data_IF_145057574818
#
_entry.id   IF_145057574818
#
_cell.length_a   1.000
_cell.length_b   1.000
_cell.length_c   1.000
_cell.angle_alpha   90.00
_cell.angle_beta   90.00
_cell.angle_gamma   90.00
#
_symmetry.space_group_name_H-M   'P 1'
#
loop_
_entity.id
_entity.type
_entity.pdbx_description
1 polymer ?
#
# COMPACT_ATOMS: atom_id res chain seq x y z
N UNK A 1 -11.04 39.29 31.37
CA UNK A 1 -12.49 39.32 31.24
C UNK A 1 -13.12 39.82 30.15
N UNK A 2 -13.91 38.61 29.53
CA UNK A 2 -14.50 38.93 28.42
C UNK A 2 -16.15 39.04 28.95
N UNK A 3 -16.80 40.01 28.19
CA UNK A 3 -18.48 39.77 28.51
C UNK A 3 -18.98 38.59 27.51
N UNK A 4 -20.04 38.20 28.09
CA UNK A 4 -20.52 37.47 26.91
C UNK A 4 -21.35 37.37 25.54
N UNK A 5 -21.42 36.44 25.11
CA UNK A 5 -22.30 36.00 23.65
C UNK A 5 -24.03 36.20 24.23
N UNK A 6 -24.83 36.65 23.74
CA UNK A 6 -26.20 35.90 23.85
C UNK A 6 -26.51 34.64 23.00
N UNK A 7 -27.18 33.67 23.65
CA UNK A 7 -27.51 32.14 22.76
C UNK A 7 -28.94 33.08 21.84
N UNK A 8 -28.12 33.19 20.74
CA UNK A 8 -29.46 33.05 18.98
C UNK A 8 -29.77 31.66 18.69
N UNK A 9 -30.86 31.31 19.10
CA UNK A 9 -31.97 30.45 18.53
C UNK A 9 -31.45 29.93 16.96
N UNK A 10 -31.37 28.67 16.63
CA UNK A 10 -31.73 28.69 15.30
C UNK A 10 -32.68 28.83 14.21
N UNK A 11 -33.27 29.86 13.32
CA UNK A 11 -33.99 29.88 12.89
C UNK A 11 -33.91 29.68 11.07
N UNK A 12 -34.41 28.47 10.65
CA UNK A 12 -34.36 28.55 9.14
C UNK A 12 -35.00 29.09 8.63
N UNK A 13 -34.46 30.08 7.52
CA UNK A 13 -34.94 31.22 6.57
C UNK A 13 -35.55 30.19 5.59
N UNK A 14 -37.33 30.29 5.41
CA UNK A 14 -38.13 30.23 4.21
C UNK A 14 -37.62 30.73 3.15
N UNK A 15 -37.35 30.23 1.96
CA UNK A 15 -37.08 30.95 0.68
C UNK A 15 -35.87 31.58 0.20
N UNK A 16 -34.86 31.13 -0.49
CA UNK A 16 -33.75 31.60 -1.21
C UNK A 16 -34.03 32.49 -2.03
N UNK A 17 -33.39 33.84 -1.41
CA UNK A 17 -32.79 34.95 -2.64
C UNK A 17 -31.71 34.93 -2.99
N UNK A 18 -31.71 35.33 -3.77
CA UNK A 18 -30.88 35.48 -5.17
C UNK A 18 -29.35 35.47 -4.57
N UNK A 19 -28.54 34.07 -4.96
CA UNK A 19 -27.07 33.82 -4.33
C UNK A 19 -25.91 34.06 -5.72
N UNK A 20 -25.06 35.02 -5.03
CA UNK A 20 -24.39 36.03 -6.27
C UNK A 20 -23.32 34.83 -6.74
N UNK A 21 -24.06 34.04 -7.81
CA UNK A 21 -22.85 32.77 -8.70
C UNK A 21 -21.83 33.59 -9.50
N UNK A 22 -20.83 32.81 -9.56
CA UNK A 22 -19.37 33.30 -9.83
C UNK A 22 -19.54 33.33 -11.29
N UNK A 23 -18.80 34.43 -12.35
CA UNK A 23 -18.67 34.28 -13.26
C UNK A 23 -18.94 33.11 -14.70
N UNK A 24 -18.24 32.14 -14.38
CA UNK A 24 -18.56 31.01 -14.65
C UNK A 24 -19.72 30.03 -14.76
N UNK A 25 -20.07 30.01 -13.47
CA UNK A 25 -21.25 29.94 -12.78
C UNK A 25 -22.94 30.86 -13.38
N UNK A 26 -22.42 31.86 -13.88
CA UNK A 26 -23.56 32.42 -14.55
C UNK A 26 -23.73 31.89 -16.13
N UNK A 27 -22.74 32.01 -16.87
CA UNK A 27 -22.49 31.28 -18.01
C UNK A 27 -22.99 30.22 -17.95
N UNK A 28 -23.00 29.06 -17.24
CA UNK A 28 -23.98 27.71 -16.52
C UNK A 28 -25.34 27.91 -16.38
N UNK A 29 -25.77 28.98 -15.46
CA UNK A 29 -27.21 28.73 -15.48
C UNK A 29 -28.00 29.57 -16.78
N UNK A 30 -27.79 30.38 -17.18
CA UNK A 30 -27.96 30.84 -18.92
C UNK A 30 -27.83 30.06 -19.71
N UNK A 31 -27.06 28.58 -19.80
CA UNK A 31 -27.15 27.66 -20.56
C UNK A 31 -28.43 26.49 -19.95
N UNK A 32 -28.59 26.67 -18.82
CA UNK A 32 -29.38 26.02 -17.87
C UNK A 32 -31.04 25.73 -18.59
N UNK A 33 -31.65 27.17 -18.12
CA UNK A 33 -33.00 27.99 -18.86
C UNK A 33 -32.94 27.71 -20.50
N UNK A 34 -32.03 27.56 -21.20
CA UNK A 34 -32.23 27.74 -22.77
C UNK A 34 -32.34 26.28 -22.99
N UNK A 35 -31.83 25.29 -22.32
CA UNK A 35 -31.91 23.54 -23.05
C UNK A 35 -33.00 22.83 -22.21
N UNK A 36 -33.09 23.31 -20.49
CA UNK A 36 -33.85 22.51 -20.29
C UNK A 36 -34.92 23.62 -19.35
N UNK A 37 -35.87 23.58 -20.49
CA UNK A 37 -36.98 25.01 -19.91
C UNK A 37 -37.57 23.81 -18.63
N UNK A 38 -37.50 23.09 -18.87
CA UNK A 38 -38.72 22.23 -18.01
C UNK A 38 -37.98 21.68 -16.61
N UNK A 39 -36.91 22.25 -16.27
CA UNK A 39 -35.97 21.78 -14.74
C UNK A 39 -36.43 20.28 -14.96
N UNK A 40 -35.67 19.34 -15.84
CA UNK A 40 -35.87 18.02 -15.35
C UNK A 40 -34.45 17.21 -15.30
N UNK A 41 -33.35 18.12 -15.30
CA UNK A 41 -32.07 17.53 -15.26
C UNK A 41 -31.37 16.85 -16.46
N UNK A 42 -32.30 16.82 -17.87
CA UNK A 42 -31.54 15.76 -18.66
C UNK A 42 -31.79 17.10 -19.80
N UNK A 43 -30.98 16.76 -21.32
CA UNK A 43 -30.74 17.03 -22.16
C UNK A 43 -30.92 16.14 -23.36
N UNK A 44 -31.61 16.05 -24.53
CA UNK A 44 -31.39 15.00 -25.53
C UNK A 44 -30.42 14.97 -26.40
N UNK A 45 -29.46 14.24 -26.47
CA UNK A 45 -28.12 14.04 -27.36
C UNK A 45 -28.72 14.73 -29.10
N UNK A 46 -29.36 14.37 -29.62
CA UNK A 46 -30.16 15.68 -30.85
C UNK A 46 -29.73 16.94 -30.78
N UNK A 47 -30.40 17.12 -29.75
CA UNK A 47 -30.27 18.78 -29.06
C UNK A 47 -29.51 19.49 -28.47
N UNK A 48 -28.27 19.05 -28.14
CA UNK A 48 -26.76 18.57 -27.73
C UNK A 48 -26.29 18.62 -29.24
N UNK A 49 -26.08 17.92 -29.92
CA UNK A 49 -25.04 18.05 -31.42
C UNK A 49 -25.46 19.44 -31.80
N UNK A 50 -26.76 19.64 -32.42
CA UNK A 50 -27.17 21.03 -32.78
C UNK A 50 -26.68 22.41 -32.34
N UNK A 51 -26.40 21.71 -30.63
CA UNK A 51 -25.88 23.06 -29.44
C UNK A 51 -23.89 23.02 -29.90
N UNK A 52 -23.28 21.58 -29.90
CA UNK A 52 -22.26 22.02 -30.09
C UNK A 52 -21.85 21.72 -32.02
N UNK A 53 -22.31 21.83 -32.82
CA UNK A 53 -22.40 22.39 -34.58
C UNK A 53 -22.45 24.01 -33.98
N UNK A 54 -23.27 24.18 -33.76
CA UNK A 54 -24.19 26.03 -33.80
C UNK A 54 -22.90 27.14 -33.04
N UNK A 55 -22.33 26.23 -32.09
CA UNK A 55 -20.94 26.80 -31.13
C UNK A 55 -19.61 26.07 -31.48
N UNK A 56 -19.26 25.33 -32.35
CA UNK A 56 -18.33 25.26 -32.68
C UNK A 56 -16.68 25.75 -33.20
N UNK A 57 -17.35 27.15 -33.97
CA UNK A 57 -16.41 28.05 -33.96
C UNK A 57 -15.27 28.80 -32.77
N UNK A 58 -15.94 28.55 -31.56
CA UNK A 58 -15.20 28.93 -30.32
C UNK A 58 -14.69 28.33 -28.89
N UNK A 59 -15.60 26.48 -29.55
CA UNK A 59 -14.55 25.46 -28.93
C UNK A 59 -13.55 24.78 -29.34
N UNK A 60 -12.39 24.28 -28.62
CA UNK A 60 -10.85 23.81 -28.70
C UNK A 60 -11.40 22.85 -29.52
N UNK A 61 -10.50 22.42 -30.70
CA UNK A 61 -11.28 21.02 -31.67
C UNK A 61 -11.28 19.67 -30.58
N UNK A 62 -10.12 19.83 -29.58
CA UNK A 62 -10.28 18.45 -28.86
C UNK A 62 -11.15 18.27 -28.14
N UNK A 63 -11.68 19.90 -27.02
CA UNK A 63 -12.93 19.82 -26.41
C UNK A 63 -14.56 19.42 -27.24
N UNK A 64 -14.27 19.90 -28.34
CA UNK A 64 -15.08 18.96 -29.37
C UNK A 64 -15.68 17.88 -29.31
N UNK A 65 -14.20 17.20 -29.39
CA UNK A 65 -14.38 15.54 -30.23
C UNK A 65 -15.27 14.47 -28.75
N UNK A 66 -14.49 15.68 -27.95
CA UNK A 66 -15.14 14.71 -25.93
C UNK A 66 -16.27 15.11 -25.97
N UNK A 67 -16.92 16.08 -26.47
CA UNK A 67 -18.19 16.23 -25.94
C UNK A 67 -19.28 15.57 -27.06
N UNK A 68 -18.68 15.34 -28.36
CA UNK A 68 -19.40 14.60 -29.53
C UNK A 68 -19.89 13.09 -28.76
N UNK A 69 -18.58 12.32 -28.20
CA UNK A 69 -18.34 11.37 -27.84
C UNK A 69 -19.22 11.05 -26.94
N UNK A 70 -18.92 11.93 -25.54
CA UNK A 70 -20.37 12.25 -24.61
C UNK A 70 -21.57 11.81 -25.10
N UNK A 71 -22.24 12.81 -26.27
CA UNK A 71 -23.53 12.38 -26.96
C UNK A 71 -23.47 11.26 -27.48
N UNK A 72 -22.67 10.46 -28.39
CA UNK A 72 -22.40 9.33 -28.55
C UNK A 72 -22.85 8.46 -27.81
N UNK A 73 -22.03 8.34 -26.83
CA UNK A 73 -22.06 7.30 -25.24
C UNK A 73 -23.28 6.93 -24.36
N UNK A 74 -24.24 8.30 -25.20
CA UNK A 74 -25.43 7.41 -23.81
C UNK A 74 -26.88 6.43 -24.76
N UNK A 75 -26.60 5.60 -24.38
CA UNK A 75 -27.17 4.65 -25.29
C UNK A 75 -29.46 5.43 -25.37
N UNK A 76 -29.48 6.14 -24.06
CA UNK A 76 -31.30 6.45 -23.79
C UNK A 76 -31.36 7.87 -24.54
N UNK A 77 -30.34 8.52 -25.75
CA UNK A 77 -30.58 9.63 -26.04
C UNK A 77 -30.53 10.83 -25.17
N UNK A 78 -30.52 10.69 -23.89
CA UNK A 78 -30.48 11.85 -23.09
C UNK A 78 -29.09 11.88 -22.34
N UNK A 79 -28.71 13.19 -21.81
CA UNK A 79 -27.49 13.55 -21.46
C UNK A 79 -28.27 14.28 -20.11
N UNK A 80 -27.51 13.42 -18.91
CA UNK A 80 -27.43 14.09 -17.51
C UNK A 80 -27.20 15.42 -17.26
N UNK A 81 -27.19 16.50 -16.69
CA UNK A 81 -26.69 17.81 -16.85
C UNK A 81 -25.80 17.77 -15.74
N UNK A 82 -25.75 16.92 -14.64
CA UNK A 82 -24.72 17.14 -13.58
C UNK A 82 -23.66 16.16 -14.61
N UNK A 83 -23.67 15.15 -15.39
CA UNK A 83 -22.30 14.30 -16.57
C UNK A 83 -22.04 15.52 -16.90
N UNK A 84 -22.76 16.62 -17.96
CA UNK A 84 -22.04 17.31 -19.09
C UNK A 84 -21.71 18.98 -18.43
N UNK A 85 -21.66 19.59 -16.93
CA UNK A 85 -21.12 20.46 -15.45
C UNK A 85 -20.06 19.50 -15.43
N UNK A 86 -20.01 18.38 -15.23
CA UNK A 86 -18.49 18.05 -14.61
C UNK A 86 -17.85 17.81 -15.23
N UNK A 87 -18.06 17.47 -16.68
CA UNK A 87 -17.48 17.47 -17.69
C UNK A 87 -16.73 18.81 -18.25
N UNK A 88 -17.45 19.90 -17.95
CA UNK A 88 -17.19 21.24 -18.48
C UNK A 88 -16.35 22.05 -17.47
N UNK A 89 -16.55 21.36 -15.88
CA UNK A 89 -15.95 22.08 -14.86
C UNK A 89 -14.31 21.70 -14.96
N UNK A 90 -13.88 21.24 -15.72
CA UNK A 90 -12.62 20.75 -15.53
C UNK A 90 -12.21 20.39 -14.16
N UNK A 91 -12.79 19.62 -13.42
CA UNK A 91 -13.04 18.80 -11.99
C UNK A 91 -12.67 17.87 -12.29
N UNK A 92 -12.31 16.52 -13.06
CA UNK A 92 -11.50 15.80 -13.33
C UNK A 92 -10.61 15.40 -14.33
N UNK A 93 -10.17 14.59 -13.62
CA UNK A 93 -8.46 14.58 -14.65
C UNK A 93 -8.45 13.87 -15.95
N UNK A 94 -7.46 13.92 -16.26
CA UNK A 94 -7.46 13.68 -18.31
C UNK A 94 -7.87 11.82 -18.10
N UNK A 95 -6.85 11.04 -17.18
CA UNK A 95 -7.56 9.79 -16.56
C UNK A 95 -8.90 9.54 -17.21
N UNK A 96 -9.69 9.87 -16.76
CA UNK A 96 -11.09 9.97 -17.00
C UNK A 96 -11.67 10.64 -18.19
N UNK A 97 -10.80 11.15 -18.93
CA UNK A 97 -11.23 11.53 -20.58
C UNK A 97 -10.60 10.74 -21.06
N UNK A 98 -9.40 9.58 -21.02
CA UNK A 98 -8.89 8.76 -21.66
C UNK A 98 -9.80 7.32 -21.21
N UNK A 99 -10.46 7.38 -20.19
CA UNK A 99 -11.29 6.58 -20.06
C UNK A 99 -12.68 6.40 -20.72
N UNK A 100 -13.00 7.52 -20.76
CA UNK A 100 -14.02 8.02 -21.42
C UNK A 100 -13.98 7.65 -22.98
N UNK A 101 -13.05 8.31 -23.55
CA UNK A 101 -12.78 7.86 -25.45
C UNK A 101 -12.18 6.06 -24.99
N UNK A 102 -11.76 5.47 -24.58
CA UNK A 102 -11.21 3.88 -24.40
C UNK A 102 -12.22 3.34 -24.43
N UNK A 103 -12.96 3.64 -22.78
CA UNK A 103 -14.10 2.66 -21.68
C UNK A 103 -15.67 2.49 -22.90
N UNK A 104 -16.09 3.34 -24.02
CA UNK A 104 -17.01 2.65 -24.25
C UNK A 104 -16.83 1.52 -25.55
N UNK A 105 -15.78 1.56 -26.35
CA UNK A 105 -15.31 0.81 -27.14
C UNK A 105 -14.73 -0.67 -26.84
N UNK A 106 -14.33 -1.35 -25.11
CA UNK A 106 -14.32 -2.13 -25.05
C UNK A 106 -14.63 -2.82 -23.71
N UNK A 107 -15.30 -2.50 -22.86
CA UNK A 107 -16.03 -2.47 -21.63
C UNK A 107 -17.30 -3.17 -21.75
N UNK A 108 -17.32 -4.53 -22.29
CA UNK A 108 -18.35 -5.39 -22.52
C UNK A 108 -19.33 -5.30 -21.18
N UNK A 109 -20.59 -4.90 -21.36
CA UNK A 109 -21.80 -4.85 -20.00
C UNK A 109 -21.71 -6.09 -19.07
N UNK A 110 -21.27 -7.18 -19.95
CA UNK A 110 -21.49 -8.60 -19.04
C UNK A 110 -20.78 -9.22 -18.32
N UNK A 111 -19.12 -9.06 -18.12
CA UNK A 111 -18.30 -10.11 -17.75
C UNK A 111 -18.02 -10.09 -16.26
N UNK A 112 -18.41 -9.43 -15.77
CA UNK A 112 -18.23 -9.08 -14.04
C UNK A 112 -18.84 -10.33 -13.01
N UNK A 113 -20.75 -10.74 -13.69
CA UNK A 113 -21.56 -11.28 -12.92
C UNK A 113 -22.17 -12.67 -13.02
N UNK A 114 -21.46 -13.06 -14.24
CA UNK A 114 -21.75 -15.10 -14.30
C UNK A 114 -20.78 -15.72 -13.80
N UNK A 115 -21.08 -16.27 -12.67
CA UNK A 115 -20.14 -16.98 -11.97
C UNK A 115 -19.96 -18.32 -12.58
N UNK A 116 -21.04 -19.15 -13.49
CA UNK A 116 -21.14 -20.10 -14.49
C UNK A 116 -20.09 -19.98 -15.59
N UNK A 117 -18.81 -20.04 -15.80
CA UNK A 117 -17.70 -20.50 -16.73
C UNK A 117 -16.57 -20.27 -16.34
N UNK A 118 -16.33 -19.28 -15.32
CA UNK A 118 -14.75 -18.70 -15.07
C UNK A 118 -13.78 -20.28 -15.04
N UNK A 119 -12.86 -19.50 -15.45
CA UNK A 119 -11.60 -20.80 -14.95
C UNK A 119 -11.35 -20.00 -13.74
N UNK A 120 -9.73 -21.03 -12.95
CA UNK A 120 -9.31 -21.18 -11.90
C UNK A 120 -8.59 -19.66 -11.98
N UNK A 121 -7.66 -19.70 -12.89
CA UNK A 121 -7.01 -17.60 -12.74
C UNK A 121 -7.56 -17.14 -13.05
N UNK A 122 -9.12 -16.86 -13.76
CA UNK A 122 -10.24 -16.22 -13.83
C UNK A 122 -10.44 -15.72 -12.36
N UNK A 123 -10.81 -16.93 -11.52
CA UNK A 123 -11.18 -16.61 -10.31
C UNK A 123 -10.70 -15.91 -9.66
N UNK A 124 -9.19 -16.25 -9.68
CA UNK A 124 -8.01 -15.47 -8.70
C UNK A 124 -7.83 -14.14 -8.96
N UNK A 125 -7.93 -13.89 -9.96
CA UNK A 125 -7.68 -12.26 -10.31
C UNK A 125 -8.86 -11.69 -10.34
N UNK A 126 -10.65 -12.48 -10.65
CA UNK A 126 -11.38 -11.71 -9.46
C UNK A 126 -11.29 -11.52 -8.24
N UNK A 127 -11.16 -12.49 -7.67
CA UNK A 127 -10.63 -12.61 -5.94
C UNK A 127 -10.11 -11.34 -5.68
N UNK A 128 -8.60 -11.33 -6.28
CA UNK A 128 -7.62 -10.52 -5.92
C UNK A 128 -7.77 -8.92 -6.21
N UNK A 129 -8.71 -8.69 -7.26
CA UNK A 129 -9.37 -7.40 -7.73
C UNK A 129 -10.28 -6.85 -6.91
N UNK A 130 -10.95 -7.62 -6.48
CA UNK A 130 -12.22 -7.46 -4.72
C UNK A 130 -11.34 -7.00 -3.51
N UNK A 131 -10.32 -7.91 -3.26
CA UNK A 131 -9.62 -7.88 -2.01
C UNK A 131 -9.07 -6.26 -2.29
N UNK A 132 -8.28 -6.64 -3.40
CA UNK A 132 -7.21 -4.90 -2.94
C UNK A 132 -7.67 -3.51 -3.80
N UNK A 133 -8.34 -3.45 -4.84
CA UNK A 133 -9.33 -2.65 -5.41
C UNK A 133 -10.86 -1.95 -4.53
N UNK A 134 -10.33 -0.14 -4.00
CA UNK A 134 -11.81 -0.12 -3.67
C UNK A 134 -13.06 0.62 -4.65
N UNK A 135 -12.11 1.12 -5.37
CA UNK A 135 -13.89 1.14 -6.64
C UNK A 135 -14.01 -0.19 -7.61
N UNK A 136 -15.28 -0.23 -7.75
CA UNK A 136 -16.03 -1.32 -8.97
C UNK A 136 -15.44 -0.95 -10.15
N UNK A 137 -15.08 -0.08 -10.65
CA UNK A 137 -14.78 0.82 -12.00
C UNK A 137 -13.33 0.36 -12.44
N UNK A 138 -12.01 0.46 -10.91
CA UNK A 138 -11.00 -0.24 -11.14
C UNK A 138 -10.58 -1.85 -10.94
N UNK A 139 -11.85 -2.47 -10.08
CA UNK A 139 -11.80 -3.70 -9.87
C UNK A 139 -12.25 -4.68 -11.63
N UNK A 140 -13.02 -3.69 -12.52
CA UNK A 140 -13.38 -4.46 -13.49
C UNK A 140 -12.11 -4.08 -14.77
N UNK A 141 -12.11 -2.84 -14.50
CA UNK A 141 -10.91 -2.69 -15.65
C UNK A 141 -9.54 -3.15 -15.34
N UNK A 142 -9.29 -3.62 -14.13
CA UNK A 142 -8.45 -4.58 -13.98
C UNK A 142 -8.56 -6.21 -14.16
N UNK A 143 -9.51 -6.08 -14.25
CA UNK A 143 -10.18 -7.72 -14.41
C UNK A 143 -9.91 -7.64 -16.17
N UNK A 144 -10.46 -7.06 -16.86
CA UNK A 144 -10.63 -7.44 -17.99
C UNK A 144 -9.20 -7.07 -18.78
N UNK A 145 -8.08 -5.55 -18.18
CA UNK A 145 -6.63 -5.39 -18.78
C UNK A 145 -5.84 -6.57 -18.09
N UNK A 146 -5.70 -7.56 -17.27
CA UNK A 146 -4.75 -8.28 -16.67
C UNK A 146 -4.34 -9.59 -17.26
N UNK A 147 -3.58 -9.55 -18.31
CA UNK A 147 -2.81 -10.54 -18.89
C UNK A 147 -1.57 -11.61 -18.35
N UNK A 148 -2.05 -11.68 -16.74
CA UNK A 148 -1.10 -11.91 -16.02
C UNK A 148 0.54 -12.13 -16.28
N UNK A 149 0.43 -10.54 -16.85
CA UNK A 149 2.11 -10.47 -17.46
C UNK A 149 2.29 -8.76 -16.73
N UNK A 150 3.15 -8.48 -15.90
CA UNK A 150 4.07 -9.38 -14.95
C UNK A 150 3.35 -10.30 -14.21
N UNK A 151 3.76 -11.39 -13.71
CA UNK A 151 3.65 -12.35 -12.84
C UNK A 151 3.83 -11.83 -11.68
N UNK A 152 3.25 -11.80 -10.45
CA UNK A 152 4.08 -11.21 -9.03
C UNK A 152 5.44 -12.36 -8.82
N UNK A 153 6.39 -11.68 -9.59
CA UNK A 153 7.85 -11.98 -9.43
C UNK A 153 8.63 -11.85 -8.18
N UNK A 154 8.55 -10.26 -7.34
CA UNK A 154 9.33 -10.55 -6.57
C UNK A 154 9.20 -10.59 -5.41
N UNK A 155 7.80 -10.37 -4.81
CA UNK A 155 7.60 -11.16 -3.24
C UNK A 155 8.03 -12.70 -3.26
N UNK A 156 7.45 -13.18 -4.38
CA UNK A 156 7.86 -14.91 -4.65
C UNK A 156 9.47 -15.11 -4.54
N UNK A 157 10.19 -13.99 -5.29
CA UNK A 157 11.76 -14.21 -5.48
C UNK A 157 12.23 -14.09 -4.10
N UNK A 158 11.65 -12.60 -3.06
CA UNK A 158 12.08 -12.45 -2.16
C UNK A 158 12.24 -13.97 -0.88
N UNK A 159 10.67 -14.02 -1.29
CA UNK A 159 10.34 -15.13 -0.07
C UNK A 159 11.47 -16.49 -0.53
N UNK A 160 11.49 -17.20 -2.14
CA UNK A 160 12.74 -18.15 -2.34
C UNK A 160 14.28 -17.67 -1.60
N UNK A 161 14.46 -17.07 -1.60
CA UNK A 161 15.94 -16.64 -1.25
C UNK A 161 15.78 -16.48 0.16
N UNK A 162 14.71 -16.21 0.86
CA UNK A 162 14.47 -16.22 2.32
C UNK A 162 14.51 -17.84 2.87
N UNK A 163 13.89 -18.72 1.96
CA UNK A 163 14.02 -20.12 2.31
C UNK A 163 15.45 -20.79 1.94
N UNK A 164 15.94 -20.09 0.96
CA UNK A 164 17.55 -20.89 0.28
C UNK A 164 18.14 -20.40 1.13
N UNK A 165 18.64 -19.15 1.88
CA UNK A 165 19.80 -18.63 1.95
C UNK A 165 20.66 -19.85 2.90
N UNK A 166 21.46 -20.35 2.61
CA UNK A 166 22.44 -21.08 3.36
C UNK A 166 23.60 -20.15 2.71
N UNK A 167 24.35 -19.35 3.96
CA UNK A 167 25.66 -18.96 3.84
C UNK A 167 26.68 -19.86 4.44
N UNK A 168 27.67 -20.22 3.87
CA UNK A 168 28.65 -21.43 3.64
C UNK A 168 28.94 -22.21 2.11
N UNK A 169 30.53 -21.51 1.94
CA UNK A 169 30.57 -22.50 0.89
C UNK A 169 30.69 -24.31 1.51
N UNK A 170 29.83 -24.65 0.75
CA UNK A 170 29.72 -26.22 0.74
C UNK A 170 28.04 -26.55 0.38
N UNK A 171 28.36 -27.17 -0.81
CA UNK A 171 27.41 -27.98 -1.61
C UNK A 171 26.26 -27.76 -1.44
N UNK A 172 25.37 -27.67 -2.83
CA UNK A 172 24.46 -27.51 -3.25
C UNK A 172 22.85 -28.52 -2.74
N UNK A 173 22.85 -28.89 -1.54
CA UNK A 173 21.85 -30.03 -1.51
C UNK A 173 21.12 -29.85 0.04
N UNK A 174 21.16 -28.71 0.81
CA UNK A 174 20.52 -28.73 2.30
C UNK A 174 19.33 -27.31 2.03
N UNK A 175 18.96 -27.18 1.15
CA UNK A 175 17.25 -26.41 0.89
C UNK A 175 16.20 -27.68 1.60
N UNK A 176 16.00 -29.19 1.13
CA UNK A 176 15.03 -29.93 1.42
C UNK A 176 15.06 -30.29 2.88
N UNK A 177 16.26 -29.91 3.80
CA UNK A 177 16.88 -30.31 5.51
C UNK A 177 16.60 -29.69 6.19
N UNK A 178 16.62 -28.24 5.78
CA UNK A 178 16.59 -26.98 7.06
C UNK A 178 14.95 -27.18 7.92
N UNK A 179 14.18 -27.27 7.60
CA UNK A 179 12.32 -27.28 8.36
C UNK A 179 12.53 -29.13 8.59
N UNK A 180 13.04 -30.29 8.10
CA UNK A 180 13.07 -31.27 9.07
C UNK A 180 14.45 -31.56 10.00
N UNK A 181 15.18 -30.73 9.91
CA UNK A 181 16.47 -30.68 10.80
C UNK A 181 15.80 -29.60 12.01
N UNK A 182 15.12 -29.23 11.72
CA UNK A 182 14.49 -28.62 13.02
C UNK A 182 13.33 -28.87 13.04
N UNK A 183 12.79 -29.68 12.88
CA UNK A 183 11.59 -30.40 13.50
C UNK A 183 11.79 -31.80 14.50
N UNK A 184 13.12 -32.53 13.38
CA UNK A 184 13.76 -33.27 14.45
C UNK A 184 14.69 -32.86 15.66
N UNK A 185 15.42 -31.78 15.77
CA UNK A 185 15.79 -31.25 16.69
C UNK A 185 14.73 -30.51 17.99
N UNK A 186 13.64 -30.02 17.32
CA UNK A 186 12.63 -29.68 18.14
C UNK A 186 11.60 -30.79 18.79
N UNK A 187 11.68 -32.10 18.30
CA UNK A 187 11.20 -33.71 18.95
C UNK A 187 12.02 -34.09 19.72
N UNK A 188 13.53 -33.90 19.34
CA UNK A 188 14.78 -34.34 20.16
C UNK A 188 14.69 -33.68 21.57
N UNK A 189 14.96 -32.31 21.34
CA UNK A 189 15.14 -31.26 22.28
C UNK A 189 13.92 -30.93 23.09
N UNK A 190 12.97 -31.60 23.07
CA UNK A 190 11.38 -31.11 23.51
C UNK A 190 11.50 -29.77 23.31
N UNK A 191 11.80 -28.74 22.50
CA UNK A 191 12.12 -27.26 22.45
C UNK A 191 11.45 -27.17 20.85
N UNK A 192 10.37 -26.78 20.90
CA UNK A 192 9.75 -26.32 19.35
C UNK A 192 10.27 -24.75 19.34
N UNK A 193 10.52 -24.00 19.88
CA UNK A 193 11.28 -23.13 20.08
C UNK A 193 12.65 -22.60 19.95
N UNK A 194 13.43 -23.15 19.12
CA UNK A 194 14.99 -23.81 18.92
C UNK A 194 15.56 -22.11 18.72
N UNK A 195 15.55 -21.44 20.09
CA UNK A 195 16.27 -19.98 19.34
C UNK A 195 17.54 -20.26 19.20
N UNK A 196 17.74 -19.78 17.74
CA UNK A 196 18.61 -19.82 16.91
C UNK A 196 19.85 -18.38 17.11
N UNK A 197 19.53 -17.91 18.34
CA UNK A 197 20.23 -16.80 18.98
C UNK A 197 21.99 -17.69 19.20
N UNK A 198 22.37 -18.52 18.61
CA UNK A 198 23.98 -18.89 18.55
C UNK A 198 24.74 -18.28 18.30
N UNK A 199 26.11 -17.84 18.96
CA UNK A 199 27.09 -16.64 18.75
C UNK A 199 27.46 -17.33 17.08
N UNK A 200 27.56 -18.69 16.53
CA UNK A 200 28.04 -19.02 15.33
C UNK A 200 26.59 -18.67 14.11
N UNK A 201 25.38 -17.77 14.46
CA UNK A 201 24.67 -17.59 14.05
C UNK A 201 24.43 -15.93 13.99
N UNK A 202 25.15 -15.52 14.44
CA UNK A 202 25.31 -14.08 15.05
C UNK A 202 26.45 -13.27 14.12
N UNK A 203 27.55 -14.30 13.90
CA UNK A 203 28.60 -14.16 13.24
C UNK A 203 28.41 -13.89 11.79
N UNK A 204 27.12 -14.39 11.17
CA UNK A 204 27.25 -14.50 9.76
C UNK A 204 27.49 -12.85 9.44
N UNK A 205 27.87 -12.88 7.81
CA UNK A 205 27.29 -12.04 7.09
C UNK A 205 26.51 -11.10 6.61
N UNK A 206 25.28 -11.69 6.67
CA UNK A 206 24.20 -11.00 6.77
C UNK A 206 23.09 -10.38 7.62
N UNK A 207 23.60 -11.20 8.94
CA UNK A 207 22.92 -10.44 10.42
C UNK A 207 23.23 -8.50 10.31
N UNK A 208 22.34 -8.02 10.69
CA UNK A 208 22.97 -6.96 11.33
C UNK A 208 23.33 -7.08 12.25
N UNK A 209 24.64 -6.50 12.75
CA UNK A 209 25.29 -6.31 14.35
C UNK A 209 25.76 -4.99 14.78
N UNK A 210 25.24 -4.51 15.55
CA UNK A 210 25.83 -3.11 15.94
C UNK A 210 27.02 -2.52 16.22
N UNK A 211 28.02 -3.90 16.73
CA UNK A 211 29.80 -3.80 16.58
C UNK A 211 29.85 -3.40 14.77
N UNK A 212 29.03 -4.33 13.82
CA UNK A 212 29.68 -4.04 12.80
C UNK A 212 28.89 -2.87 11.70
N UNK A 213 28.27 -2.24 12.04
CA UNK A 213 27.36 -1.33 11.61
C UNK A 213 27.50 -0.61 10.57
N UNK A 214 28.99 -0.02 10.57
CA UNK A 214 29.77 0.31 9.37
C UNK A 214 30.15 -0.16 8.22
N UNK A 215 29.27 -1.65 7.94
CA UNK A 215 28.99 -2.35 7.08
C UNK A 215 27.64 -2.16 6.27
N UNK A 216 27.52 -0.97 5.71
CA UNK A 216 26.20 -0.58 5.32
C UNK A 216 24.91 -2.12 4.98
N UNK A 217 25.42 -2.27 3.93
CA UNK A 217 24.57 -3.57 3.45
C UNK A 217 24.03 -4.83 4.57
N UNK A 218 24.20 -4.42 5.49
CA UNK A 218 23.88 -5.31 6.35
C UNK A 218 22.26 -4.74 7.19
N UNK A 219 22.45 -3.49 6.86
CA UNK A 219 20.72 -2.83 7.30
C UNK A 219 19.81 -3.48 6.38
N UNK A 220 20.22 -3.87 4.86
CA UNK A 220 19.20 -4.92 4.05
C UNK A 220 19.64 -6.36 4.44
N UNK A 221 20.29 -7.03 4.26
CA UNK A 221 20.65 -8.48 4.52
C UNK A 221 20.14 -9.20 5.37
N UNK A 222 19.70 -8.26 6.52
CA UNK A 222 19.29 -8.83 7.46
C UNK A 222 17.81 -10.37 7.31
N UNK A 223 17.38 -8.95 6.28
CA UNK A 223 15.80 -9.65 5.80
C UNK A 223 15.96 -11.52 5.61
N UNK A 224 17.33 -12.28 4.97
CA UNK A 224 17.61 -13.18 4.81
C UNK A 224 17.81 -14.34 6.00
N UNK A 225 17.91 -13.92 7.38
CA UNK A 225 18.16 -14.16 8.35
C UNK A 225 16.96 -14.59 9.40
N UNK A 226 16.56 -15.48 9.76
CA UNK A 226 15.49 -16.01 10.70
C UNK A 226 15.80 -16.07 12.22
N UNK A 227 14.93 -15.99 13.13
CA UNK A 227 15.41 -16.22 14.24
C UNK A 227 14.73 -17.81 14.84
N UNK A 228 14.00 -18.25 13.82
CA UNK A 228 13.48 -19.73 14.08
C UNK A 228 12.29 -20.14 12.88
N UNK A 229 12.18 -21.11 12.78
CA UNK A 229 11.26 -21.93 11.61
C UNK A 229 9.90 -21.04 11.67
N UNK A 230 9.55 -20.91 12.36
CA UNK A 230 8.19 -20.11 13.20
C UNK A 230 7.88 -18.67 12.73
N UNK A 231 8.97 -18.47 13.10
CA UNK A 231 9.59 -16.76 12.83
C UNK A 231 9.72 -16.91 11.53
N UNK A 232 10.31 -17.52 10.28
CA UNK A 232 10.14 -17.81 8.72
C UNK A 232 8.88 -18.22 8.34
N UNK A 233 8.06 -19.34 9.07
CA UNK A 233 7.06 -19.77 8.70
C UNK A 233 5.89 -18.26 8.56
N UNK A 234 5.86 -17.58 9.80
CA UNK A 234 4.69 -16.79 9.83
C UNK A 234 5.13 -15.15 8.91
N UNK A 235 6.75 -14.85 8.62
CA UNK A 235 6.92 -14.25 7.64
C UNK A 235 6.36 -14.13 6.42
N UNK A 236 7.06 -15.91 5.82
CA UNK A 236 5.98 -16.17 4.29
C UNK A 236 4.76 -16.33 4.27
N UNK A 237 4.14 -16.54 5.01
CA UNK A 237 2.92 -16.52 4.92
C UNK A 237 1.94 -15.25 4.91
N UNK A 238 2.40 -14.32 5.71
CA UNK A 238 2.49 -12.90 5.89
C UNK A 238 2.58 -11.85 4.51
N UNK A 239 3.76 -12.55 4.33
CA UNK A 239 4.57 -11.74 2.77
C UNK A 239 3.91 -12.68 1.65
N UNK A 240 3.19 -13.47 1.37
CA UNK A 240 2.65 -14.54 0.36
C UNK A 240 1.44 -13.70 0.13
N UNK A 241 0.55 -14.11 1.57
CA UNK A 241 -0.74 -13.33 1.93
C UNK A 241 -1.17 -11.93 1.60
N UNK A 242 -0.18 -11.22 2.07
CA UNK A 242 -0.52 -9.88 1.94
C UNK A 242 0.37 -9.00 0.68
N UNK A 243 2.08 -10.01 0.58
CA UNK A 243 2.63 -9.16 -0.25
C UNK A 243 1.78 -9.32 -2.21
N UNK A 244 1.44 -10.45 -2.07
CA UNK A 244 1.29 -11.28 -3.79
C UNK A 244 0.35 -10.23 -4.27
N UNK A 245 -0.96 -10.04 -3.39
CA UNK A 245 -1.55 -9.71 -4.20
C UNK A 245 -1.70 -7.83 -4.47
N UNK A 246 -1.29 -7.56 -3.40
CA UNK A 246 -0.66 -6.04 -3.59
C UNK A 246 0.51 -5.89 -5.28
N UNK A 247 1.36 -6.88 -5.04
CA UNK A 247 2.23 -7.10 -6.14
C UNK A 247 1.43 -6.90 -7.20
N UNK A 248 0.57 -7.93 -7.43
CA UNK A 248 -0.47 -8.02 -8.99
C UNK A 248 -1.08 -6.87 -8.88
N UNK A 249 -1.75 -5.71 -7.92
CA UNK A 249 -2.22 -4.58 -8.39
C UNK A 249 -1.23 -3.63 -8.53
N UNK A 250 -0.45 -3.29 -7.67
CA UNK A 250 0.51 -1.80 -7.74
C UNK A 250 1.99 -2.45 -8.17
N UNK A 251 2.06 -3.65 -8.84
CA UNK A 251 3.13 -3.73 -9.33
C UNK A 251 4.72 -3.95 -8.81
N UNK A 252 5.60 -4.65 -9.29
CA UNK A 252 6.65 -5.49 -8.67
C UNK A 252 7.70 -4.13 -8.09
N UNK A 253 8.01 -2.95 -8.87
CA UNK A 253 8.28 -2.22 -8.56
C UNK A 253 7.64 -1.22 -7.18
N UNK A 254 6.86 -0.95 -7.19
CA UNK A 254 6.04 -0.36 -6.04
C UNK A 254 6.18 -1.14 -4.52
N UNK A 255 6.09 -2.46 -4.75
CA UNK A 255 5.81 -2.78 -3.25
C UNK A 255 6.91 -2.94 -3.19
N UNK A 256 8.45 -3.67 -4.06
CA UNK A 256 9.57 -4.14 -3.49
C UNK A 256 9.91 -2.57 -3.06
N UNK A 257 9.38 -1.12 -3.57
CA UNK A 257 10.24 0.22 -3.11
C UNK A 257 9.66 0.27 -0.93
N UNK A 258 8.34 -0.03 -1.44
CA UNK A 258 7.75 -0.12 0.27
C UNK A 258 8.63 -1.18 1.15
N UNK A 259 8.77 -2.58 0.76
CA UNK A 259 9.42 -3.50 1.33
C UNK A 259 10.66 -3.28 1.77
N UNK A 260 11.52 -2.83 0.72
CA UNK A 260 12.91 -2.87 0.80
C UNK A 260 13.15 -1.30 1.98
N UNK A 261 12.62 -0.38 1.93
CA UNK A 261 11.95 1.00 3.00
C UNK A 261 11.60 0.20 4.48
N UNK A 262 10.67 -0.71 4.34
CA UNK A 262 10.28 -1.09 5.74
C UNK A 262 11.35 -1.89 5.93
N UNK A 263 12.24 -2.94 5.56
CA UNK A 263 13.34 -3.65 5.74
C UNK A 263 14.47 -2.55 6.60
N UNK A 264 14.68 -1.93 5.79
CA UNK A 264 15.82 -0.49 5.90
C UNK A 264 15.19 0.37 7.05
N UNK A 265 14.13 0.89 7.22
CA UNK A 265 13.68 1.62 8.43
C UNK A 265 13.88 0.60 9.76
N UNK A 266 13.60 -0.08 9.37
CA UNK A 266 13.47 -1.31 10.78
C UNK A 266 15.08 -1.51 11.33
N UNK A 267 16.10 -1.57 10.68
CA UNK A 267 17.27 -1.84 10.95
C UNK A 267 17.97 -0.67 11.36
N UNK A 268 17.34 0.34 11.09
CA UNK A 268 17.96 1.51 11.09
C UNK A 268 17.43 2.24 12.55
N UNK A 269 15.58 1.71 12.99
CA UNK A 269 15.28 2.39 13.81
C UNK A 269 15.75 1.30 15.47
N UNK A 270 16.46 0.04 14.61
CA UNK A 270 16.89 -0.55 16.19
C UNK A 270 18.06 0.49 16.42
N UNK A 271 19.16 0.65 15.03
CA UNK A 271 20.34 0.90 15.12
C UNK A 271 20.26 2.49 16.31
N UNK A 272 19.00 3.16 16.35
CA UNK A 272 18.57 4.13 16.91
C UNK A 272 18.01 3.86 18.26
N UNK A 273 17.48 3.10 18.43
CA UNK A 273 16.74 2.91 20.07
C UNK A 273 16.72 1.79 20.68
N UNK A 274 17.66 0.88 20.03
CA UNK A 274 17.78 -0.48 20.76
C UNK A 274 19.05 -0.83 20.06
N UNK A 275 20.22 0.00 20.39
CA UNK A 275 21.90 0.40 20.19
C UNK A 275 22.69 -1.19 20.37
N UNK A 276 21.97 -2.08 21.16
CA UNK A 276 22.65 -3.35 21.43
C UNK A 276 22.29 -4.57 21.02
N UNK A 277 21.15 -4.38 20.19
CA UNK A 277 20.37 -5.52 19.79
C UNK A 277 20.76 -5.99 18.30
N UNK A 278 21.21 -6.80 17.95
CA UNK A 278 20.58 -7.56 16.52
C UNK A 278 19.87 -7.29 15.64
N UNK A 279 19.76 -7.47 14.60
CA UNK A 279 18.47 -7.54 13.77
C UNK A 279 18.63 -8.65 12.92
N UNK A 280 17.54 -9.59 12.28
CA UNK A 280 17.13 -10.44 11.29
C UNK A 280 15.98 -10.36 11.27
N UNK A 281 15.39 -10.83 10.49
CA UNK A 281 13.67 -11.38 9.85
C UNK A 281 13.67 -10.55 8.42
N UNK A 282 12.99 -10.48 7.65
CA UNK A 282 12.10 -10.14 6.85
C UNK A 282 10.67 -9.12 6.91
N UNK A 283 10.39 -9.05 8.46
CA UNK A 283 9.30 -8.65 9.34
C UNK A 283 8.99 -7.10 9.28
N UNK A 284 10.47 -6.49 8.88
CA UNK A 284 10.14 -4.51 8.66
C UNK A 284 10.01 -4.47 7.55
N UNK A 285 9.89 -5.13 6.45
CA UNK A 285 9.56 -5.31 5.10
C UNK A 285 7.90 -6.28 5.35
N UNK A 286 7.75 -6.65 5.59
CA UNK A 286 6.29 -7.39 5.86
C UNK A 286 5.23 -6.15 6.35
N UNK A 287 6.08 -6.13 7.73
CA UNK A 287 4.93 -5.15 8.79
C UNK A 287 4.36 -3.43 8.00
N UNK A 288 5.58 -3.66 6.98
CA UNK A 288 5.26 -1.87 6.22
C UNK A 288 4.20 -2.58 4.92
N UNK A 289 4.26 -3.55 4.27
CA UNK A 289 3.00 -3.91 3.19
C UNK A 289 2.03 -4.24 3.97
N UNK A 290 1.66 -4.80 5.61
CA UNK A 290 0.36 -5.16 6.35
C UNK A 290 -0.30 -3.81 6.92
N UNK A 291 0.81 -3.04 7.25
CA UNK A 291 0.07 -1.41 7.79
C UNK A 291 0.24 -0.86 6.58
N UNK A 292 0.12 -0.90 5.47
CA UNK A 292 0.32 0.35 4.04
C UNK A 292 -1.29 -0.77 3.74
N UNK A 293 -1.53 -1.75 3.61
CA UNK A 293 -2.75 -2.81 3.21
C UNK A 293 -3.75 -2.21 4.77
N UNK A 294 -3.63 -2.22 5.03
CA UNK A 294 -4.38 -1.56 6.89
C UNK A 294 -4.81 -0.09 6.21
N UNK A 295 -3.83 0.71 6.46
CA UNK A 295 -4.27 2.07 5.91
C UNK A 295 -5.00 2.15 5.20
N UNK A 296 -4.61 1.28 3.70
CA UNK A 296 -5.39 1.71 2.49
C UNK A 296 -7.01 1.13 2.90
N UNK A 297 -7.27 0.34 3.29
CA UNK A 297 -9.06 0.03 3.59
C UNK A 297 -9.25 0.53 4.63
N UNK A 298 -8.75 1.37 5.52
CA UNK A 298 -9.24 1.88 6.67
C UNK A 298 -9.85 3.54 5.75
N UNK A 299 -8.63 3.86 4.71
CA UNK A 299 -9.16 5.20 4.49
C UNK A 299 -10.46 4.70 3.22
N UNK A 300 -10.74 3.84 2.65
CA UNK A 300 -11.83 3.55 1.85
C UNK A 300 -12.98 2.21 2.23
N UNK A 301 -12.81 2.77 3.40
CA UNK A 301 -13.65 1.54 4.35
C UNK A 301 -15.04 1.21 3.15
N UNK A 302 -15.40 2.46 3.17
CA UNK A 302 -17.12 2.38 2.47
C UNK A 302 -17.10 2.08 1.03
N UNK A 303 -15.69 1.77 0.59
CA UNK A 303 -15.92 1.00 -0.95
C UNK A 303 -15.52 -0.77 -1.16
N UNK A 304 -15.85 -0.95 0.27
CA UNK A 304 -15.17 -2.24 -0.10
C UNK A 304 -15.81 -3.45 0.66
N UNK A 305 -16.76 -4.11 -0.14
CA UNK A 305 -17.35 -5.33 -0.13
C UNK A 305 -16.53 -6.19 1.59
N UNK A 306 -17.89 -6.09 2.49
CA UNK A 306 -16.98 -6.66 3.66
C UNK A 306 -16.76 -8.20 4.35
N UNK A 307 -17.06 -8.87 3.46
CA UNK A 307 -17.36 -10.55 3.99
C UNK A 307 -16.02 -11.02 3.94
N UNK A 308 -15.31 -10.71 3.19
CA UNK A 308 -13.94 -11.66 3.00
C UNK A 308 -12.52 -10.98 3.57
N UNK A 309 -12.69 -9.41 3.23
CA UNK A 309 -11.88 -8.56 4.29
C UNK A 309 -10.90 -8.67 5.49
N UNK A 310 -12.68 -8.69 6.20
CA UNK A 310 -12.22 -8.72 7.99
C UNK A 310 -11.62 -9.58 7.78
N UNK A 311 -11.35 -11.14 7.18
CA UNK A 311 -10.81 -12.15 7.84
C UNK A 311 -9.56 -12.22 7.14
N UNK A 312 -9.07 -11.92 6.17
CA UNK A 312 -7.82 -11.43 5.72
C UNK A 312 -6.95 -10.98 6.83
N UNK A 313 -7.35 -9.73 6.79
CA UNK A 313 -6.75 -8.44 8.26
C UNK A 313 -6.91 -8.80 8.88
N UNK A 314 -8.31 -9.79 9.63
CA UNK A 314 -8.12 -10.48 10.96
C UNK A 314 -6.87 -11.31 11.68
N UNK A 315 -6.46 -12.52 10.14
CA UNK A 315 -5.74 -13.47 10.16
C UNK A 315 -4.52 -12.56 10.44
N UNK A 316 -4.08 -11.32 9.04
CA UNK A 316 -3.02 -10.39 9.18
C UNK A 316 -2.73 -9.93 10.39
N UNK A 317 -3.66 -9.24 11.25
CA UNK A 317 -3.54 -8.59 12.57
C UNK A 317 -2.80 -10.00 13.70
N UNK A 318 -3.35 -11.25 13.83
CA UNK A 318 -3.64 -11.95 14.51
C UNK A 318 -1.78 -12.57 14.38
N UNK A 319 -1.60 -12.80 13.33
CA UNK A 319 -0.34 -13.34 12.80
C UNK A 319 1.06 -11.88 13.19
N UNK A 320 0.79 -11.01 13.01
CA UNK A 320 1.48 -9.50 12.87
C UNK A 320 1.63 -9.66 14.58
N UNK A 321 0.65 -9.75 15.48
CA UNK A 321 0.19 -9.83 16.95
C UNK A 321 1.36 -10.37 17.89
N UNK A 322 1.17 -11.95 17.20
CA UNK A 322 1.41 -13.48 17.68
C UNK A 322 3.01 -12.74 17.35
N UNK A 323 3.52 -12.26 16.32
CA UNK A 323 4.83 -12.34 16.17
C UNK A 323 5.69 -11.28 16.97
N UNK A 324 4.59 -10.02 16.67
CA UNK A 324 5.53 -9.11 17.68
C UNK A 324 5.20 -9.69 19.22
N UNK A 325 4.19 -10.27 19.86
CA UNK A 325 4.70 -10.43 21.16
C UNK A 325 5.69 -11.62 21.30
N UNK A 326 6.02 -12.24 20.27
CA UNK A 326 6.55 -13.15 20.78
C UNK A 326 8.23 -12.35 20.74
N UNK A 327 8.15 -11.58 20.20
CA UNK A 327 9.45 -10.68 19.64
C UNK A 327 9.80 -10.18 20.64
N UNK A 328 8.40 -9.22 21.52
CA UNK A 328 8.72 -9.04 22.99
C UNK A 328 9.03 -9.65 23.75
N UNK A 329 8.64 -11.04 23.99
CA UNK A 329 9.14 -12.06 24.66
C UNK A 329 10.52 -12.38 24.76
N UNK A 330 10.72 -12.74 23.88
CA UNK A 330 12.75 -13.11 23.08
C UNK A 330 13.00 -12.26 23.64
N UNK A 331 12.56 -10.65 23.65
CA UNK A 331 13.63 -9.78 24.13
C UNK A 331 14.16 -9.38 25.33
N UNK A 332 12.90 -9.88 26.62
CA UNK A 332 12.93 -9.82 28.15
C UNK A 332 13.53 -11.49 28.39
N UNK A 333 12.77 -12.09 27.77
CA UNK A 333 13.61 -13.90 28.61
C UNK A 333 15.29 -13.76 28.25
N UNK A 334 15.34 -14.33 29.76
CA UNK A 334 16.70 -14.78 29.86
C UNK A 334 17.29 -15.57 28.46
N UNK A 335 18.18 -14.60 28.09
CA UNK A 335 18.92 -15.58 27.17
C UNK A 335 19.68 -16.91 27.51
N UNK A 336 19.88 -17.74 26.92
CA UNK A 336 20.37 -19.19 27.22
C UNK A 336 21.57 -18.89 26.63
N UNK A 337 22.79 -19.49 28.15
CA UNK A 337 24.15 -19.48 27.81
C UNK A 337 24.46 -20.34 26.31
N UNK A 338 25.42 -19.61 26.01
CA UNK A 338 26.46 -18.00 26.08
C UNK A 338 25.06 -16.81 26.13
N UNK A 339 25.33 -15.92 26.89
CA UNK A 339 24.38 -14.87 26.59
C UNK A 339 24.20 -14.04 25.39
N UNK A 340 23.82 -14.18 24.49
CA UNK A 340 23.35 -13.57 23.39
C UNK A 340 22.38 -12.44 23.29
N UNK A 341 22.41 -11.28 22.80
CA UNK A 341 21.28 -10.18 22.99
C UNK A 341 20.13 -10.71 21.99
N UNK A 342 18.82 -10.76 21.74
CA UNK A 342 18.07 -11.19 21.30
C UNK A 342 17.47 -10.13 20.16
N UNK A 343 17.47 -10.70 19.49
CA UNK A 343 16.93 -9.55 18.39
C UNK A 343 15.83 -8.41 18.64
N UNK A 344 15.72 -7.10 18.45
CA UNK A 344 14.45 -6.08 18.75
C UNK A 344 13.32 -5.96 18.25
N UNK A 345 12.28 -6.12 18.94
CA UNK A 345 11.04 -5.82 18.19
C UNK A 345 10.71 -4.59 17.75
N UNK A 346 12.26 -3.56 17.82
CA UNK A 346 11.71 -2.67 17.27
C UNK A 346 11.94 -2.20 15.53
N UNK A 347 12.21 -3.15 15.07
CA UNK A 347 12.37 -3.38 13.32
C UNK A 347 10.98 -3.46 13.23
N UNK A 348 10.07 -3.96 13.82
CA UNK A 348 8.85 -4.42 13.49
C UNK A 348 7.94 -2.78 13.11
N UNK A 349 7.84 -2.11 14.37
CA UNK A 349 7.77 -0.80 14.08
C UNK A 349 7.90 0.34 12.97
N UNK A 350 9.54 0.32 13.05
CA UNK A 350 10.07 0.78 12.06
C UNK A 350 9.27 0.80 10.74
N UNK A 351 9.17 -1.00 10.29
CA UNK A 351 8.10 -1.30 9.71
C UNK A 351 6.82 -1.13 9.29
N UNK A 352 5.51 -1.02 10.41
CA UNK A 352 4.77 0.21 10.42
C UNK A 352 4.99 1.02 10.23
N UNK A 353 6.06 2.51 10.64
CA UNK A 353 5.90 3.35 10.32
C UNK A 353 5.95 3.73 9.04
N UNK A 354 6.90 3.13 7.79
CA UNK A 354 7.13 2.85 6.66
C UNK A 354 5.39 2.77 5.77
N UNK A 355 4.92 1.59 6.31
CA UNK A 355 3.69 1.53 5.56
C UNK A 355 2.53 2.60 6.08
N UNK A 356 2.50 2.87 6.95
CA UNK A 356 1.26 4.04 6.96
C UNK A 356 1.44 5.14 6.35
N UNK A 357 2.84 5.73 6.40
CA UNK A 357 3.37 6.88 5.61
C UNK A 357 3.45 6.87 4.20
N UNK A 358 4.88 5.99 3.62
CA UNK A 358 5.24 5.81 2.62
C UNK A 358 4.57 4.64 1.65
N UNK A 359 3.87 3.87 2.31
CA UNK A 359 3.20 2.85 1.78
C UNK A 359 2.13 3.22 1.31
N UNK A 360 1.03 4.29 2.10
CA UNK A 360 0.33 4.61 1.80
C UNK A 360 -0.17 5.56 0.31
N UNK A 361 0.53 6.59 0.09
CA UNK A 361 1.22 7.23 -0.58
C UNK A 361 1.77 6.59 -1.80
N UNK A 362 2.64 5.66 -2.09
CA UNK A 362 2.48 4.79 -3.22
C UNK A 362 1.62 3.86 -3.86
N UNK A 363 0.66 3.36 -2.72
CA UNK A 363 -0.21 2.51 -3.00
C UNK A 363 -1.30 3.75 -3.44
N UNK A 364 -1.63 4.59 -3.37
CA UNK A 364 -2.88 6.12 -3.59
C UNK A 364 -2.83 6.27 -5.12
N UNK A 365 -1.09 6.12 -5.76
CA UNK A 365 -1.12 6.47 -6.79
C UNK A 365 -1.44 6.14 -8.12
N UNK A 366 -2.44 5.53 -8.28
CA UNK A 366 -3.33 5.22 -8.93
C UNK A 366 -4.16 6.37 -10.26
N UNK A 367 -4.78 7.23 -9.63
CA UNK A 367 -5.13 7.98 -9.77
C UNK A 367 -5.64 10.05 -10.33
N UNK A 368 -4.87 10.29 -8.99
CA UNK A 368 -4.76 11.95 -8.64
C UNK A 368 -3.38 12.35 -9.33
N UNK A 369 -3.37 12.66 -10.60
CA UNK A 369 -2.33 13.35 -11.42
C UNK A 369 -2.65 14.97 -10.91
N UNK A 370 -1.07 15.27 -10.42
CA UNK A 370 -1.06 16.20 -10.47
C UNK A 370 -0.82 17.95 -9.71
N UNK A 371 -1.75 17.85 -8.41
CA UNK A 371 -2.56 19.19 -7.45
C UNK A 371 -1.84 18.71 -6.35
N UNK A 372 -1.75 17.72 -5.44
CA UNK A 372 -1.57 17.38 -4.75
C UNK A 372 0.04 16.13 -4.06
N UNK A 373 0.76 16.59 -5.29
CA UNK A 373 2.09 16.46 -4.92
C UNK A 373 2.91 16.16 -3.49
N UNK A 374 2.19 17.24 -2.87
CA UNK A 374 3.18 18.06 -1.33
C UNK A 374 3.25 16.82 -0.34
N UNK A 375 2.35 16.34 -0.62
CA UNK A 375 2.20 15.03 0.61
C UNK A 375 3.41 13.74 -0.10
N UNK A 376 3.98 13.54 -1.62
CA UNK A 376 4.85 12.35 -1.32
C UNK A 376 5.86 13.22 -1.14
N UNK A 377 6.18 14.57 -0.92
CA UNK A 377 7.26 14.67 -1.23
C UNK A 377 8.16 15.49 0.66
N UNK A 378 6.82 15.40 1.27
CA UNK A 378 6.50 15.40 2.53
C UNK A 378 7.17 14.06 3.19
N UNK A 379 6.49 12.87 3.27
CA UNK A 379 7.03 11.74 3.36
C UNK A 379 8.30 11.51 2.83
N UNK A 380 8.88 11.75 1.28
CA UNK A 380 10.29 11.42 1.72
C UNK A 380 11.45 12.21 1.78
N UNK A 381 11.17 13.48 2.03
CA UNK A 381 11.69 14.37 2.95
C UNK A 381 11.68 13.78 4.26
N UNK A 382 10.80 13.28 5.27
CA UNK A 382 10.29 12.71 6.88
C UNK A 382 11.42 11.46 6.20
N UNK A 383 11.32 11.22 5.83
CA UNK A 383 11.88 9.29 5.36
C UNK A 383 13.11 9.84 5.69
N UNK A 384 13.86 10.46 4.55
CA UNK A 384 15.37 11.64 4.28
C UNK A 384 15.71 12.30 5.28
N UNK A 385 15.36 12.55 6.10
CA UNK A 385 15.67 13.24 7.52
C UNK A 385 15.49 12.12 8.92
N UNK A 386 14.66 10.96 8.90
CA UNK A 386 15.04 9.69 9.45
C UNK A 386 16.46 9.07 9.07
N UNK A 387 16.52 8.66 8.11
CA UNK A 387 17.99 8.53 7.70
C UNK A 387 19.61 9.20 7.97
N UNK A 388 19.29 10.25 7.76
CA UNK A 388 20.32 11.18 7.66
C UNK A 388 20.57 11.40 9.63
N UNK A 389 19.56 11.65 10.53
CA UNK A 389 19.54 11.24 11.74
C UNK A 389 20.05 10.00 11.87
N UNK A 390 19.63 8.87 11.46
CA UNK A 390 20.39 7.54 12.36
C UNK A 390 21.82 7.03 11.34
N UNK A 391 21.77 8.07 10.52
CA UNK A 391 23.43 7.80 10.10
C UNK A 391 24.37 8.94 11.34
N UNK A 392 23.59 9.72 11.07
CA UNK A 392 24.48 10.94 12.28
C UNK A 392 24.55 9.93 14.03
N UNK A 393 23.40 9.46 13.95
CA UNK A 393 23.48 8.74 15.67
C UNK A 393 24.38 7.33 15.42
N UNK A 394 24.32 6.56 14.39
CA UNK A 394 25.48 5.52 14.53
C UNK A 394 26.64 6.15 14.54
N UNK A 395 27.27 6.97 13.94
CA UNK A 395 28.72 7.66 13.86
C UNK A 395 28.97 8.18 15.37
N UNK A 396 28.04 8.96 15.88
CA UNK A 396 28.14 9.63 17.36
C UNK A 396 28.11 9.07 19.03
N UNK A 397 26.67 8.57 18.39
CA UNK A 397 25.92 8.44 19.79
C UNK A 397 26.86 7.62 20.77
N UNK A 398 27.60 6.20 20.23
CA UNK A 398 28.51 5.50 20.62
C UNK A 398 29.74 5.80 21.47
N UNK A 399 30.02 6.93 21.07
CA UNK A 399 31.45 7.52 21.63
C UNK A 399 30.83 7.68 22.60
N UNK A 400 29.79 8.81 22.15
CA UNK A 400 29.01 10.32 23.12
C UNK A 400 28.48 9.75 24.53
N UNK A 401 27.99 8.04 24.10
CA UNK A 401 26.83 7.55 25.45
C UNK A 401 28.13 6.63 26.38
N UNK A 402 29.48 6.66 26.11
CA UNK A 402 30.63 5.40 26.28
C UNK A 402 30.56 4.41 26.28
N UNK A 403 29.31 3.94 25.28
CA UNK A 403 28.37 2.51 25.17
C UNK A 403 29.37 1.32 24.93
N UNK A 404 29.80 0.90 25.99
CA UNK A 404 30.51 -0.72 25.72
C UNK A 404 29.39 -1.63 25.71
N UNK A 405 30.04 -1.93 23.88
CA UNK A 405 29.17 -3.23 23.74
C UNK A 405 30.43 -4.05 23.99
N UNK A 406 29.40 -5.98 23.75
CA UNK A 406 30.17 -6.64 23.78
C UNK A 406 31.25 -7.22 22.63
N UNK A 407 32.40 -8.06 23.36
CA UNK A 407 32.73 -8.24 22.04
C UNK A 407 32.98 -8.41 20.52
N UNK A 408 33.00 -8.28 19.63
CA UNK A 408 32.39 -8.90 18.51
C UNK A 408 32.42 -10.56 18.21
N UNK A 409 31.03 -11.08 18.05
CA UNK A 409 30.99 -12.75 18.25
C UNK A 409 32.06 -13.32 17.56
#
# INVERSE_FOLDING_TARGET
MLPALPQGKLVWPSSPGPVELLPCERKVAHFVDKFDPGNTGYISTGKFRTLLESHSSKLDPHKREVLLALADSHADGQICYHDFISLMSNKRSNSFRQAILQGNRRLSSKALLEEKGLSLSQRLIRHVAYETLPREIDRKWYYDSYTCCPPPWFMITVTLLEARTRVGRGSLCLGEWRVAFFLYNGVSLGQFVLQVTHPRYLKNSLVYHPQLRAQAWRYLTYIFMHAGIEHLGLNVVLQLLVGVPLEMVHGATRIGLVYVAGVVAGSLAVSVADMTAPVVGSSGGVYALVSAHLANIVMNWSGMKCQFKLLRMAVALICMSMEFGRAVWLRFHPSAYPPCPHPSFVAHLGGVAVGITLGVVVLRNYEQRLQDQSLWWIFVAMYTVFVLFAVFWNIFAYTLLDLKLPPPP
#
